data_IF_455132208786
#
_entry.id   IF_455132208786
#
_cell.length_a   1.000
_cell.length_b   1.000
_cell.length_c   1.000
_cell.angle_alpha   90.00
_cell.angle_beta   90.00
_cell.angle_gamma   90.00
#
_symmetry.space_group_name_H-M   'P 1'
#
loop_
_entity.id
_entity.type
_entity.pdbx_description
1 polymer ?
#
# COMPACT_ATOMS: atom_id res chain seq x y z
N UNK A 1 -17.27 30.72 -16.72
CA UNK A 1 -17.21 29.20 -15.95
C UNK A 1 -15.52 28.90 -15.50
N UNK A 2 -15.76 28.89 -14.47
CA UNK A 2 -14.06 28.25 -14.48
C UNK A 2 -14.29 26.74 -13.75
N UNK A 3 -13.34 26.29 -14.75
CA UNK A 3 -13.25 24.55 -14.66
C UNK A 3 -12.55 24.33 -13.54
N UNK A 4 -13.23 23.25 -12.53
CA UNK A 4 -13.16 22.99 -11.28
C UNK A 4 -12.00 22.11 -11.81
N UNK A 5 -10.72 22.59 -11.32
CA UNK A 5 -9.41 21.61 -11.36
C UNK A 5 -9.90 21.17 -9.95
N UNK A 6 -10.21 19.59 -10.04
CA UNK A 6 -10.74 18.70 -8.90
C UNK A 6 -8.99 18.49 -8.26
N UNK A 7 -8.59 19.25 -7.52
CA UNK A 7 -6.75 19.08 -6.97
C UNK A 7 -7.39 17.36 -5.56
N UNK A 8 -6.59 16.35 -6.42
CA UNK A 8 -6.94 15.11 -5.95
C UNK A 8 -6.34 15.21 -4.14
N UNK A 9 -5.58 16.42 -3.79
CA UNK A 9 -5.29 16.95 -2.71
C UNK A 9 -5.92 16.97 -1.50
N UNK A 10 -7.25 16.58 -1.63
CA UNK A 10 -8.72 16.76 -0.27
C UNK A 10 -7.85 15.18 0.55
N UNK A 11 -6.94 15.52 1.38
CA UNK A 11 -6.62 15.33 2.66
C UNK A 11 -6.54 13.27 2.77
N UNK A 12 -5.29 12.56 2.96
CA UNK A 12 -4.99 12.15 3.28
C UNK A 12 -5.22 11.22 4.47
N UNK A 13 -5.10 11.85 5.70
CA UNK A 13 -6.15 11.73 7.01
C UNK A 13 -7.71 11.33 6.75
N UNK A 14 -8.43 12.02 5.60
CA UNK A 14 -9.78 11.66 5.62
C UNK A 14 -9.88 10.31 4.82
N UNK A 15 -8.71 10.20 3.99
CA UNK A 15 -9.03 8.66 3.04
C UNK A 15 -8.85 7.28 3.99
N UNK A 16 -7.65 7.87 4.75
CA UNK A 16 -7.22 6.88 5.75
C UNK A 16 -8.56 6.42 6.88
N UNK A 17 -9.14 7.57 7.13
CA UNK A 17 -10.16 7.37 8.04
C UNK A 17 -11.52 6.30 6.97
N UNK A 18 -11.77 6.88 6.06
CA UNK A 18 -12.62 6.24 4.70
C UNK A 18 -12.75 4.52 4.58
N UNK A 19 -10.98 4.57 4.63
CA UNK A 19 -10.42 2.89 4.61
C UNK A 19 -10.15 2.24 5.31
N UNK A 20 -10.41 2.47 6.60
CA UNK A 20 -9.96 2.24 8.18
C UNK A 20 -8.71 1.53 8.01
N UNK A 21 -7.61 2.41 7.19
CA UNK A 21 -6.66 1.78 6.98
C UNK A 21 -5.46 3.05 6.91
N UNK A 22 -4.11 2.71 7.09
CA UNK A 22 -3.30 3.56 7.30
C UNK A 22 -2.33 3.07 5.54
N UNK A 23 -2.17 4.27 5.78
CA UNK A 23 -1.34 4.65 3.93
C UNK A 23 -0.04 4.86 4.48
N UNK A 24 1.05 4.42 4.03
CA UNK A 24 2.59 4.66 4.35
C UNK A 24 2.76 5.12 2.59
N UNK A 25 3.73 6.28 2.66
CA UNK A 25 4.49 6.40 1.05
C UNK A 25 5.66 6.01 1.90
N UNK A 26 6.31 5.37 1.03
CA UNK A 26 8.13 4.95 0.87
C UNK A 26 8.64 5.67 -0.52
N UNK A 27 8.92 7.21 -0.05
CA UNK A 27 9.90 7.38 -1.39
C UNK A 27 11.07 7.11 -1.81
N UNK A 28 11.58 6.23 -0.96
CA UNK A 28 13.11 5.62 -1.01
C UNK A 28 13.07 4.01 -1.09
N UNK A 29 11.86 3.44 -0.60
CA UNK A 29 11.54 2.12 -0.65
C UNK A 29 12.26 1.57 0.47
N UNK A 30 12.54 2.66 2.11
CA UNK A 30 13.27 2.03 2.84
C UNK A 30 11.92 1.01 3.76
N UNK A 31 11.20 0.83 3.77
CA UNK A 31 9.89 0.16 3.97
C UNK A 31 10.12 -0.78 3.30
N UNK A 32 9.55 -0.73 1.83
CA UNK A 32 9.74 -2.01 1.23
C UNK A 32 11.28 -2.98 1.13
N UNK A 33 12.33 -2.20 1.16
CA UNK A 33 13.48 -3.18 1.49
C UNK A 33 13.59 -3.65 2.91
N UNK A 34 13.05 -3.06 4.37
CA UNK A 34 13.10 -3.78 5.34
C UNK A 34 12.18 -4.72 5.52
N UNK A 35 11.22 -4.75 4.56
CA UNK A 35 10.10 -5.89 4.60
C UNK A 35 10.39 -6.93 3.71
N UNK A 36 11.46 -6.73 2.95
CA UNK A 36 12.02 -7.91 2.10
C UNK A 36 11.28 -7.55 0.88
N UNK A 37 10.60 -6.85 0.34
CA UNK A 37 9.28 -6.43 -0.82
C UNK A 37 10.03 -6.19 -1.66
N UNK A 38 10.00 -6.85 -2.41
CA UNK A 38 10.59 -6.85 -4.21
C UNK A 38 9.79 -6.98 -5.31
N UNK A 39 8.90 -7.15 -5.52
CA UNK A 39 8.19 -7.44 -6.21
C UNK A 39 6.40 -7.61 -5.35
N UNK A 40 5.06 -6.62 -6.57
CA UNK A 40 4.18 -6.39 -5.90
C UNK A 40 2.88 -6.77 -7.22
N UNK A 41 1.76 -7.02 -6.45
CA UNK A 41 1.04 -6.67 -5.51
C UNK A 41 1.99 -7.90 -4.31
N UNK A 42 2.21 -7.30 -2.82
CA UNK A 42 2.82 -8.24 -1.91
C UNK A 42 1.83 -8.16 -0.80
N UNK A 43 1.83 -8.90 0.12
CA UNK A 43 0.73 -9.12 1.58
C UNK A 43 1.82 -9.20 2.70
N UNK A 44 1.48 -8.44 3.60
CA UNK A 44 1.99 -8.62 4.85
C UNK A 44 1.64 -9.03 6.38
N UNK A 45 1.92 -9.66 6.74
CA UNK A 45 1.20 -10.83 7.49
C UNK A 45 1.89 -10.85 8.92
N UNK A 46 1.03 -10.94 10.20
CA UNK A 46 1.73 -11.11 11.55
C UNK A 46 1.22 -12.82 11.21
N UNK A 47 2.57 -13.49 11.99
CA UNK A 47 2.07 -15.20 12.59
C UNK A 47 2.04 -14.71 13.54
N UNK A 48 0.84 -15.01 14.31
CA UNK A 48 0.81 -15.16 15.88
C UNK A 48 1.64 -16.05 16.36
N UNK A 49 2.13 -15.72 17.85
CA UNK A 49 3.05 -16.06 18.83
C UNK A 49 4.71 -16.50 18.16
N UNK A 50 4.46 -15.63 16.97
CA UNK A 50 6.10 -15.44 16.52
C UNK A 50 6.88 -13.98 16.42
N UNK A 51 8.23 -13.81 16.38
CA UNK A 51 8.39 -12.59 15.98
C UNK A 51 8.89 -12.09 14.94
N UNK A 52 8.74 -12.52 13.80
CA UNK A 52 8.90 -12.64 12.46
C UNK A 52 7.34 -12.27 11.98
N UNK A 53 7.32 -11.16 10.70
CA UNK A 53 6.41 -10.68 9.99
C UNK A 53 6.50 -11.76 8.55
N UNK A 54 5.56 -12.46 8.17
CA UNK A 54 5.22 -13.13 6.80
C UNK A 54 4.72 -12.29 5.51
N UNK A 55 5.71 -12.38 4.82
CA UNK A 55 5.47 -11.83 3.03
C UNK A 55 5.10 -12.48 2.59
N UNK A 56 3.75 -12.35 1.60
CA UNK A 56 3.29 -13.13 0.55
C UNK A 56 3.29 -12.43 -0.34
N UNK A 57 3.97 -12.73 -1.82
CA UNK A 57 3.39 -12.01 -3.05
C UNK A 57 2.36 -12.58 -3.75
N UNK A 58 1.58 -11.76 -4.02
CA UNK A 58 0.17 -11.88 -5.20
C UNK A 58 0.67 -11.96 -6.46
N UNK A 59 0.45 -13.51 -7.05
CA UNK A 59 0.64 -12.95 -8.56
C UNK A 59 -0.34 -12.15 -9.37
N UNK A 60 0.66 -11.17 -10.01
CA UNK A 60 -0.32 -10.36 -10.84
C UNK A 60 -1.38 -11.50 -11.59
N UNK A 61 -2.64 -11.32 -11.80
CA UNK A 61 -3.43 -11.90 -12.16
C UNK A 61 -3.04 -11.79 -14.07
N UNK A 62 -2.75 -11.98 -15.19
CA UNK A 62 -2.22 -12.37 -16.35
C UNK A 62 -3.78 -11.79 -17.19
N UNK A 63 -3.98 -10.03 -16.85
CA UNK A 63 -4.83 -9.85 -17.94
C UNK A 63 -5.17 -9.94 -18.83
N UNK A 64 -6.30 -10.57 -18.93
CA UNK A 64 -6.82 -10.87 -20.35
C UNK A 64 -6.89 -9.62 -21.47
N UNK A 65 -5.86 -10.14 -22.12
CA UNK A 65 -5.71 -8.66 -23.58
C UNK A 65 -7.00 -8.16 -24.20
#
# INVERSE_FOLDING_TARGET
MRRSSRNITSCIPEMQKALDSRVYFDQHGVLCQRLGIDQVPARVSAVPGDRFLKVEFIPAEEGRK
#
